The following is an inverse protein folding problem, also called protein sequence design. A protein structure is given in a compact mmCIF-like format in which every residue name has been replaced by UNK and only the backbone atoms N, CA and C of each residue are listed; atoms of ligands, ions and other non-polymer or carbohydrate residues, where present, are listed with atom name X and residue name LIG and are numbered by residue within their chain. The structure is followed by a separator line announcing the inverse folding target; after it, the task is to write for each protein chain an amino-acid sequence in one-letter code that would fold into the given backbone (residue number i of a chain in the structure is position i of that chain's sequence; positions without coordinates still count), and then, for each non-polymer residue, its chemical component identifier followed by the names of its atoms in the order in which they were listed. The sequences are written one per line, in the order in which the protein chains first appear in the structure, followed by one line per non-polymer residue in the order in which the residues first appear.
data_IF_855811593948
#
_entry.id   IF_855811593948
#
_cell.length_a   1.000
_cell.length_b   1.000
_cell.length_c   1.000
_cell.angle_alpha   90.00
_cell.angle_beta   90.00
_cell.angle_gamma   90.00
#
_symmetry.space_group_name_H-M   'P 1'
#
loop_
_entity.id
_entity.type
_entity.pdbx_description
1 polymer ?
#
# COMPACT_ATOMS: atom_id res chain seq x y z
N UNK A 1 -36.26 30.21 33.05
CA UNK A 1 -35.23 28.81 32.69
C UNK A 1 -35.25 28.47 31.20
N UNK A 2 -34.87 29.45 30.45
CA UNK A 2 -35.31 29.02 28.81
C UNK A 2 -33.73 29.39 28.45
N UNK A 3 -33.13 29.88 28.96
CA UNK A 3 -31.63 29.93 28.08
C UNK A 3 -30.33 29.63 27.95
N UNK A 4 -30.39 28.36 29.29
CA UNK A 4 -29.66 27.31 29.13
C UNK A 4 -29.37 26.02 27.99
N UNK A 5 -30.40 25.76 27.15
CA UNK A 5 -30.55 25.50 25.77
C UNK A 5 -29.83 25.71 24.89
N UNK A 6 -29.43 26.86 24.36
CA UNK A 6 -29.43 27.48 23.25
C UNK A 6 -27.78 27.96 23.40
N UNK A 7 -27.30 28.18 24.76
CA UNK A 7 -25.98 28.21 25.09
C UNK A 7 -25.04 26.96 24.88
N UNK A 8 -25.97 25.93 25.59
CA UNK A 8 -24.99 24.44 25.28
C UNK A 8 -24.80 23.91 23.54
N UNK A 9 -26.02 24.56 22.85
CA UNK A 9 -25.85 24.05 21.74
C UNK A 9 -25.02 25.30 20.98
N UNK A 10 -24.94 26.64 21.22
CA UNK A 10 -23.90 27.34 20.68
C UNK A 10 -22.42 26.55 21.06
N UNK A 11 -22.12 26.19 22.31
CA UNK A 11 -20.71 25.71 22.58
C UNK A 11 -19.96 24.39 22.14
N UNK A 12 -21.64 23.51 21.87
CA UNK A 12 -21.41 22.50 21.40
C UNK A 12 -20.78 22.49 19.54
N UNK A 13 -21.28 23.24 18.81
CA UNK A 13 -21.34 23.98 17.82
C UNK A 13 -19.82 24.40 17.70
N UNK A 14 -19.37 25.43 18.20
CA UNK A 14 -18.17 26.20 18.75
C UNK A 14 -17.11 25.03 18.85
N UNK A 15 -17.32 23.43 19.94
CA UNK A 15 -16.31 22.73 19.90
C UNK A 15 -16.43 22.23 18.52
N UNK A 16 -17.47 21.31 18.23
CA UNK A 16 -17.48 20.80 16.01
C UNK A 16 -16.09 21.39 15.43
N UNK A 17 -16.63 23.01 15.57
CA UNK A 17 -15.68 23.76 14.49
C UNK A 17 -14.42 24.08 15.01
N UNK A 18 -13.99 23.80 15.86
CA UNK A 18 -12.47 24.09 16.27
C UNK A 18 -11.40 22.77 16.60
N UNK A 19 -12.60 21.23 16.63
CA UNK A 19 -11.93 20.19 16.49
C UNK A 19 -11.13 19.84 14.66
N UNK A 20 -12.73 20.70 14.06
CA UNK A 20 -12.67 20.73 12.14
C UNK A 20 -11.02 21.56 12.03
N UNK A 21 -10.71 22.70 12.75
CA UNK A 21 -9.58 23.83 11.94
C UNK A 21 -8.37 22.94 13.09
N UNK A 22 -8.36 22.49 13.75
CA UNK A 22 -7.47 21.63 14.64
C UNK A 22 -7.10 20.23 13.92
N UNK A 23 -7.89 19.42 13.13
CA UNK A 23 -7.52 18.54 12.31
C UNK A 23 -6.87 18.78 10.94
N UNK A 24 -7.37 20.49 10.21
CA UNK A 24 -6.65 20.76 9.38
C UNK A 24 -5.25 21.26 8.99
N UNK A 25 -4.90 21.92 10.14
CA UNK A 25 -3.20 22.38 10.24
C UNK A 25 -2.06 21.22 11.33
N UNK A 26 -2.51 20.13 10.82
CA UNK A 26 -1.34 19.27 11.68
C UNK A 26 -0.30 18.93 10.23
N UNK A 27 0.98 19.81 10.62
CA UNK A 27 1.98 19.77 9.88
C UNK A 27 2.66 18.00 9.81
N UNK A 28 2.52 17.26 8.86
CA UNK A 28 3.13 16.02 8.40
C UNK A 28 4.27 15.96 9.09
N UNK A 29 4.62 15.51 10.04
CA UNK A 29 6.02 15.11 10.95
C UNK A 29 5.98 13.83 9.97
N UNK A 30 7.84 13.77 8.97
CA UNK A 30 8.01 12.67 8.46
C UNK A 30 8.72 11.73 10.30
N UNK A 31 8.03 10.50 9.71
CA UNK A 31 8.05 9.44 10.97
C UNK A 31 6.84 9.01 11.40
N UNK A 32 5.63 9.83 11.60
CA UNK A 32 4.07 9.17 11.96
C UNK A 32 3.67 8.35 11.11
N UNK A 33 3.40 6.89 10.78
CA UNK A 33 2.50 6.29 9.69
C UNK A 33 1.42 7.26 9.03
N UNK A 34 1.29 7.32 8.30
CA UNK A 34 0.62 7.64 7.73
C UNK A 34 -0.70 6.98 8.02
N UNK A 35 -1.66 7.07 8.28
CA UNK A 35 -3.04 6.30 8.04
C UNK A 35 -3.02 5.73 6.58
N UNK A 36 -3.63 4.64 6.55
CA UNK A 36 -3.40 3.91 5.11
C UNK A 36 -4.45 4.80 4.06
N UNK A 37 -3.89 5.29 3.21
CA UNK A 37 -4.63 6.08 2.18
C UNK A 37 -6.33 5.34 1.27
N UNK A 38 -6.97 6.31 1.84
CA UNK A 38 -8.17 5.63 1.56
C UNK A 38 -8.04 4.96 -0.51
N UNK A 39 -8.27 3.75 -0.78
CA UNK A 39 -8.07 2.94 -1.94
C UNK A 39 -8.92 3.65 -3.07
N UNK A 40 -8.89 4.16 -4.15
CA UNK A 40 -9.90 4.75 -5.24
C UNK A 40 -10.39 3.46 -5.42
N UNK A 41 -12.06 3.66 -5.36
CA UNK A 41 -12.69 2.58 -5.84
C UNK A 41 -12.46 1.73 -7.43
N UNK A 42 -11.60 2.69 -7.88
CA UNK A 42 -11.43 2.00 -9.11
C UNK A 42 -10.11 0.91 -8.87
N UNK A 43 -9.31 0.97 -8.09
CA UNK A 43 -8.36 0.09 -8.04
C UNK A 43 -8.88 -0.87 -7.70
N UNK A 44 -10.05 -1.14 -6.73
CA UNK A 44 -10.80 -1.91 -5.81
C UNK A 44 -11.23 -3.14 -7.31
N UNK A 45 -11.61 -2.93 -8.62
CA UNK A 45 -12.14 -2.97 -9.76
C UNK A 45 -11.33 -3.09 -10.72
N UNK A 46 -10.09 -3.30 -10.62
CA UNK A 46 -9.25 -3.75 -11.38
C UNK A 46 -8.89 -5.23 -11.60
N UNK A 47 -9.06 -5.67 -12.92
CA UNK A 47 -8.88 -6.80 -13.33
C UNK A 47 -7.27 -7.59 -13.51
N UNK A 48 -6.90 -6.63 -13.54
CA UNK A 48 -5.12 -6.82 -14.08
C UNK A 48 -4.30 -5.62 -13.14
N UNK A 49 -3.37 -6.33 -12.72
CA UNK A 49 -2.22 -5.44 -11.68
C UNK A 49 -1.05 -5.37 -12.56
N UNK A 50 -0.24 -4.33 -12.05
CA UNK A 50 1.17 -4.75 -12.65
C UNK A 50 1.58 -4.44 -11.66
N UNK A 51 2.75 -5.26 -11.13
CA UNK A 51 3.89 -5.34 -10.42
C UNK A 51 5.33 -5.06 -10.70
N UNK A 52 6.41 -4.72 -10.28
CA UNK A 52 7.66 -5.39 -10.62
C UNK A 52 8.32 -5.93 -9.49
N UNK A 53 8.99 -7.06 -10.16
CA UNK A 53 9.85 -7.95 -8.87
C UNK A 53 11.62 -7.67 -9.60
N UNK A 54 11.86 -7.29 -8.46
CA UNK A 54 13.37 -7.37 -8.60
C UNK A 54 14.41 -8.44 -8.33
N UNK A 55 14.99 -8.31 -9.20
CA UNK A 55 15.96 -9.55 -8.58
C UNK A 55 17.61 -8.67 -7.77
N UNK A 56 17.48 -8.35 -6.47
CA UNK A 56 18.60 -7.82 -5.59
C UNK A 56 20.13 -8.24 -6.73
N UNK A 57 20.54 -9.83 -6.83
CA UNK A 57 21.21 -10.14 -6.71
C UNK A 57 22.44 -9.82 -8.12
N UNK A 58 21.07 -9.14 -8.83
CA UNK A 58 21.99 -8.61 -10.69
C UNK A 58 21.51 -7.41 -10.51
N UNK A 59 20.89 -6.74 -9.38
CA UNK A 59 20.15 -5.32 -9.87
C UNK A 59 19.17 -5.08 -10.76
N UNK A 60 18.22 -6.35 -11.55
CA UNK A 60 17.73 -5.93 -12.42
C UNK A 60 15.95 -6.10 -11.86
N UNK A 61 15.36 -5.92 -13.09
CA UNK A 61 13.77 -5.45 -12.48
C UNK A 61 13.17 -5.67 -13.64
N UNK A 62 12.04 -6.72 -13.65
CA UNK A 62 10.94 -6.76 -14.52
C UNK A 62 9.49 -6.48 -14.49
N UNK A 63 8.99 -6.35 -14.89
CA UNK A 63 7.40 -5.76 -14.75
C UNK A 63 6.28 -6.78 -15.68
N UNK A 64 5.48 -7.34 -14.57
CA UNK A 64 4.83 -8.36 -15.08
C UNK A 64 3.01 -7.75 -14.35
N UNK A 65 2.56 -8.50 -15.23
CA UNK A 65 0.58 -8.40 -15.16
C UNK A 65 0.35 -9.68 -14.67
N UNK A 66 0.08 -9.65 -13.31
CA UNK A 66 -0.85 -10.60 -12.40
C UNK A 66 -2.22 -10.09 -11.99
N UNK A 67 -3.07 -11.37 -11.93
CA UNK A 67 -4.70 -11.25 -11.84
C UNK A 67 -4.57 -11.74 -9.70
N UNK A 68 -5.81 -11.55 -9.62
CA UNK A 68 -6.03 -12.15 -8.13
C UNK A 68 -5.91 -13.12 -7.89
N UNK A 69 -5.81 -14.38 -9.06
CA UNK A 69 -5.42 -15.56 -9.32
C UNK A 69 -4.21 -16.18 -9.31
N UNK A 70 -3.27 -15.16 -10.15
CA UNK A 70 -2.18 -15.55 -10.16
C UNK A 70 -1.36 -15.22 -8.64
N UNK A 71 -0.64 -16.78 -8.77
CA UNK A 71 0.14 -17.35 -7.37
C UNK A 71 1.25 -16.81 -7.47
N UNK A 72 1.92 -16.74 -6.02
CA UNK A 72 3.49 -16.89 -5.82
C UNK A 72 4.29 -17.34 -7.02
N UNK A 73 3.93 -18.79 -6.43
CA UNK A 73 5.03 -19.80 -7.97
C UNK A 73 4.71 -19.62 -9.03
N UNK A 74 3.63 -18.98 -9.60
CA UNK A 74 3.37 -18.38 -11.00
C UNK A 74 4.49 -17.58 -11.47
N UNK A 75 4.13 -16.45 -10.74
CA UNK A 75 5.61 -15.27 -10.27
C UNK A 75 6.90 -15.38 -10.23
N UNK A 76 7.19 -16.25 -9.41
CA UNK A 76 8.43 -16.91 -9.15
C UNK A 76 8.59 -17.53 -10.60
N UNK A 77 7.98 -18.11 -11.26
CA UNK A 77 8.20 -19.13 -12.63
C UNK A 77 8.27 -18.25 -13.72
N UNK A 78 7.53 -17.25 -13.93
CA UNK A 78 7.65 -16.26 -14.81
C UNK A 78 8.91 -15.58 -14.90
N UNK A 79 8.92 -14.99 -13.62
CA UNK A 79 9.51 -13.80 -12.96
C UNK A 79 11.37 -14.20 -13.59
N UNK A 80 11.77 -15.44 -13.05
CA UNK A 80 12.78 -16.18 -13.46
C UNK A 80 12.88 -16.36 -15.12
N UNK A 81 12.25 -16.30 -15.60
CA UNK A 81 11.84 -17.16 -17.06
C UNK A 81 12.20 -15.49 -17.87
N UNK A 82 11.68 -14.24 -17.31
CA UNK A 82 12.09 -13.11 -17.99
C UNK A 82 13.18 -12.02 -17.52
N UNK A 83 13.73 -12.66 -16.13
CA UNK A 83 15.23 -12.24 -15.70
C UNK A 83 16.14 -13.04 -16.28
N UNK A 84 16.43 -14.41 -17.22
CA UNK A 84 17.15 -15.00 -17.74
C UNK A 84 17.64 -16.13 -16.68
N UNK A 85 16.45 -16.13 -15.41
CA UNK A 85 17.12 -17.54 -14.89
C UNK A 85 16.92 -18.93 -14.82
N UNK A 86 16.56 -19.05 -15.65
CA UNK A 86 15.60 -20.37 -16.71
C UNK A 86 16.23 -21.76 -16.95
N UNK A 87 17.54 -21.45 -16.26
CA UNK A 87 18.93 -22.97 -16.74
C UNK A 87 17.69 -23.82 -16.07
N UNK A 88 17.51 -25.19 -16.47
CA UNK A 88 17.21 -26.95 -16.00
C UNK A 88 17.88 -27.16 -14.49
N UNK A 89 18.80 -26.61 -13.99
CA UNK A 89 19.80 -26.93 -12.86
C UNK A 89 19.55 -26.42 -11.61
N UNK A 90 18.72 -24.67 -11.85
CA UNK A 90 17.93 -24.06 -10.77
C UNK A 90 16.95 -24.56 -10.52
N UNK A 91 16.20 -24.80 -9.25
CA UNK A 91 14.48 -24.90 -9.69
C UNK A 91 13.84 -23.82 -8.67
N UNK A 92 12.76 -24.04 -9.44
CA UNK A 92 11.61 -22.93 -8.72
C UNK A 92 11.91 -22.57 -7.22
N UNK A 93 11.33 -23.96 -6.72
CA UNK A 93 12.31 -23.80 -4.60
C UNK A 93 13.10 -22.83 -4.65
N UNK A 94 14.04 -22.50 -5.40
CA UNK A 94 15.30 -22.06 -4.56
C UNK A 94 15.22 -20.23 -4.49
N UNK A 95 13.87 -19.85 -5.23
CA UNK A 95 13.79 -18.58 -5.20
C UNK A 95 12.68 -18.57 -4.28
N UNK A 96 12.28 -17.52 -3.24
CA UNK A 96 11.64 -16.62 -2.06
C UNK A 96 11.48 -15.16 -2.61
N UNK A 97 9.97 -14.89 -2.57
CA UNK A 97 9.88 -13.92 -2.80
C UNK A 97 9.58 -13.03 -1.11
N UNK A 98 10.04 -11.94 -1.46
CA UNK A 98 9.33 -11.04 -0.30
C UNK A 98 8.78 -9.71 -0.92
N UNK A 99 8.27 -8.67 0.13
CA UNK A 99 8.15 -7.23 -0.22
C UNK A 99 9.31 -6.32 0.21
N UNK A 100 9.72 -5.84 -0.62
CA UNK A 100 10.28 -4.92 -0.50
C UNK A 100 10.36 -4.04 1.13
N UNK A 101 9.37 -4.06 1.63
CA UNK A 101 9.05 -3.21 3.23
C UNK A 101 9.34 -3.75 3.81
N UNK A 102 9.22 -5.45 3.84
CA UNK A 102 10.21 -6.27 4.90
C UNK A 102 11.13 -6.25 4.65
N UNK A 103 12.41 -5.71 3.69
CA UNK A 103 13.54 -5.56 3.90
C UNK A 103 14.49 -4.66 4.48
N UNK A 104 15.09 -5.71 5.53
CA UNK A 104 15.80 -5.02 6.77
C UNK A 104 16.90 -3.99 6.56
N UNK A 105 17.01 -2.75 6.83
CA UNK A 105 17.82 -2.17 7.04
C UNK A 105 18.97 -2.35 7.05
#
# INVERSE_FOLDING_TARGET
MAARRPVLCALALAAVMALMFVGTAAPGFAGLSQAAPRQPRVAARARTYEIFVTQPSVGERTRMSVTKDTTCDEIIHEGRRLLGFDQAWIPDSDFKLYLKEDESK
#
